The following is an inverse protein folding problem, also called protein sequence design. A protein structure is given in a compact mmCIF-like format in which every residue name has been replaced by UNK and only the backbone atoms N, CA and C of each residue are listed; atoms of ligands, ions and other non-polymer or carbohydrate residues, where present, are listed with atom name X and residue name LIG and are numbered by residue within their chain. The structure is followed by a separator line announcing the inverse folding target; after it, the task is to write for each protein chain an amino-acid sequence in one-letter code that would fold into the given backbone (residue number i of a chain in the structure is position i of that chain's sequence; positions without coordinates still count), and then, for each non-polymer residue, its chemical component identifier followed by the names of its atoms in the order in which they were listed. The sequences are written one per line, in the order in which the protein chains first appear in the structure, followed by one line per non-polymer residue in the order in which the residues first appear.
data_IF_181657586671
#
_entry.id   IF_181657586671
#
_cell.length_a   1.000
_cell.length_b   1.000
_cell.length_c   1.000
_cell.angle_alpha   90.00
_cell.angle_beta   90.00
_cell.angle_gamma   90.00
#
_symmetry.space_group_name_H-M   'P 1'
#
loop_
_entity.id
_entity.type
_entity.pdbx_description
1 polymer ?
#
# COMPACT_ATOMS: atom_id res chain seq x y z
N UNK A 1 -0.14 18.10 -6.49
CA UNK A 1 -0.71 17.67 -5.48
C UNK A 1 -2.63 17.00 -5.42
N UNK A 2 -3.17 17.73 -6.15
CA UNK A 2 -4.56 16.92 -6.54
C UNK A 2 -4.01 15.44 -6.67
N UNK A 3 -3.51 14.26 -7.39
CA UNK A 3 -3.66 13.82 -7.32
C UNK A 3 -3.13 12.84 -5.81
N UNK A 4 -1.90 13.81 -5.28
CA UNK A 4 -1.99 12.66 -3.89
C UNK A 4 -2.89 12.49 -2.99
N UNK A 5 -3.68 13.82 -3.22
CA UNK A 5 -5.09 14.08 -2.42
C UNK A 5 -6.15 12.68 -3.33
N UNK A 6 -6.50 12.92 -4.07
CA UNK A 6 -7.42 11.64 -4.49
C UNK A 6 -6.80 9.93 -4.09
N UNK A 7 -5.11 10.32 -4.14
CA UNK A 7 -4.95 8.55 -3.79
C UNK A 7 -5.34 8.29 -2.07
N UNK A 8 -5.22 9.65 -1.38
CA UNK A 8 -5.36 9.00 0.13
C UNK A 8 -6.86 8.54 0.38
N UNK A 9 -8.12 9.53 -0.58
CA UNK A 9 -8.98 9.11 -0.06
C UNK A 9 -9.10 7.74 -1.44
N UNK A 10 -8.72 7.17 -2.03
CA UNK A 10 -8.53 5.92 -2.93
C UNK A 10 -8.24 5.10 -2.33
N UNK A 11 -7.06 4.92 -1.35
CA UNK A 11 -6.47 4.06 -0.44
C UNK A 11 -7.54 3.90 0.71
N UNK A 12 -7.69 4.89 1.35
CA UNK A 12 -8.88 4.69 2.49
C UNK A 12 -10.33 3.66 2.28
N UNK A 13 -10.95 4.06 1.25
CA UNK A 13 -11.65 2.79 0.75
C UNK A 13 -11.32 1.61 0.22
N UNK A 14 -10.46 1.72 -0.96
CA UNK A 14 -9.62 0.33 -1.17
C UNK A 14 -9.58 -0.58 0.40
N UNK A 15 -8.70 0.26 1.22
CA UNK A 15 -8.16 -0.52 2.61
C UNK A 15 -9.68 -1.36 3.44
N UNK A 16 -10.97 -0.49 3.61
CA UNK A 16 -12.12 -1.16 3.87
C UNK A 16 -12.52 -1.94 3.07
N UNK A 17 -12.43 -1.98 1.76
CA UNK A 17 -13.10 -2.82 1.03
C UNK A 17 -12.31 -4.12 0.66
N UNK A 18 -10.67 -3.96 1.19
CA UNK A 18 -9.43 -5.15 1.24
C UNK A 18 -9.57 -5.59 1.90
N UNK A 19 -9.97 -5.41 3.25
CA UNK A 19 -10.19 -6.47 4.49
C UNK A 19 -11.62 -6.80 4.35
N UNK A 20 -12.55 -6.31 4.07
CA UNK A 20 -13.41 -7.45 3.34
C UNK A 20 -13.65 -8.09 2.44
N UNK A 21 -12.73 -7.67 1.32
CA UNK A 21 -11.81 -9.38 0.37
C UNK A 21 -10.87 -10.17 0.73
N UNK A 22 -10.42 -9.45 1.87
CA UNK A 22 -9.57 -10.27 2.41
C UNK A 22 -10.17 -11.53 3.17
N UNK A 23 -11.37 -11.17 4.20
CA UNK A 23 -12.22 -12.19 4.72
C UNK A 23 -12.83 -13.29 4.02
N UNK A 24 -13.73 -12.04 2.94
CA UNK A 24 -14.49 -13.25 1.93
C UNK A 24 -14.21 -14.46 1.00
N UNK A 25 -12.50 -14.00 0.76
CA UNK A 25 -12.17 -14.79 -0.43
C UNK A 25 -10.51 -15.69 0.01
N UNK A 26 -10.38 -15.07 1.37
CA UNK A 26 -9.13 -15.37 2.18
C UNK A 26 -7.68 -14.59 1.67
N UNK A 27 -6.85 -14.35 2.05
CA UNK A 27 -5.69 -12.98 1.84
C UNK A 27 -5.42 -13.22 0.64
N UNK A 28 -5.34 -14.14 0.33
CA UNK A 28 -4.20 -14.89 -1.01
C UNK A 28 -4.61 -14.52 -2.19
N UNK A 29 -5.84 -15.36 -1.74
CA UNK A 29 -7.24 -15.01 -3.07
C UNK A 29 -7.57 -14.24 -3.70
N UNK A 30 -7.76 -13.43 -2.25
CA UNK A 30 -8.40 -11.92 -2.37
C UNK A 30 -7.48 -11.18 -3.15
N UNK A 31 -6.22 -10.75 -2.82
CA UNK A 31 -5.35 -10.09 -3.25
C UNK A 31 -4.43 -10.82 -4.80
N UNK A 32 -4.75 -11.93 -5.00
CA UNK A 32 -4.61 -12.20 -6.68
C UNK A 32 -5.19 -12.12 -7.39
N UNK A 33 -6.80 -12.42 -6.77
CA UNK A 33 -7.88 -11.76 -7.59
C UNK A 33 -7.85 -10.49 -7.98
N UNK A 34 -7.71 -9.56 -6.82
CA UNK A 34 -7.51 -8.29 -7.29
C UNK A 34 -6.96 -7.45 -8.44
N UNK A 35 -5.49 -8.45 -7.97
CA UNK A 35 -4.06 -8.32 -9.02
C UNK A 35 -4.42 -8.56 -10.39
N UNK A 36 -5.01 -9.81 -10.49
CA UNK A 36 -5.69 -10.40 -11.81
C UNK A 36 -6.54 -9.25 -12.50
N UNK A 37 -7.38 -8.80 -11.60
CA UNK A 37 -8.91 -8.08 -12.78
C UNK A 37 -8.04 -6.71 -12.79
N UNK A 38 -7.32 -6.04 -12.15
CA UNK A 38 -6.30 -4.62 -12.56
C UNK A 38 -5.51 -5.05 -13.80
N UNK A 39 -4.37 -5.83 -13.47
CA UNK A 39 -3.96 -6.51 -14.55
C UNK A 39 -4.13 -6.77 -15.98
N UNK A 40 -5.47 -7.38 -15.82
CA UNK A 40 -6.52 -7.50 -17.16
C UNK A 40 -6.49 -6.42 -18.19
N UNK A 41 -7.30 -5.35 -17.07
CA UNK A 41 -7.84 -4.12 -17.47
C UNK A 41 -7.44 -3.00 -17.88
N UNK A 42 -5.99 -2.64 -16.94
CA UNK A 42 -5.17 -2.06 -16.89
C UNK A 42 -3.62 -1.65 -17.82
N UNK A 43 -3.45 -3.33 -18.32
CA UNK A 43 -2.81 -4.10 -18.97
C UNK A 43 -3.43 -3.89 -20.56
N UNK A 44 -4.90 -4.11 -20.82
CA UNK A 44 -5.58 -3.85 -22.21
C UNK A 44 -5.79 -2.23 -22.51
N UNK A 45 -6.02 -1.56 -21.20
CA UNK A 45 -6.29 0.27 -21.55
C UNK A 45 -4.65 0.45 -22.39
N UNK A 46 -3.54 0.01 -21.62
CA UNK A 46 -2.17 0.55 -21.21
C UNK A 46 -1.65 0.23 -23.07
N UNK A 47 -1.87 -1.15 -23.56
CA UNK A 47 -1.13 -1.18 -24.82
C UNK A 47 -2.42 -1.14 -25.57
N UNK A 48 -3.54 -0.80 -25.62
CA UNK A 48 -4.26 -0.33 -26.62
C UNK A 48 -4.07 1.19 -26.56
N UNK A 49 -3.67 1.90 -26.08
CA UNK A 49 -3.87 3.57 -25.59
C UNK A 49 -2.06 3.89 -25.36
N UNK A 50 -1.11 3.25 -24.87
CA UNK A 50 0.06 3.95 -24.12
C UNK A 50 0.63 2.86 -24.57
N UNK A 51 0.89 2.38 -25.85
CA UNK A 51 2.42 1.37 -26.69
C UNK A 51 3.40 1.67 -25.90
N UNK A 52 3.71 3.01 -26.60
CA UNK A 52 5.24 4.08 -26.48
C UNK A 52 5.69 3.68 -25.03
N UNK A 53 4.51 3.51 -23.64
CA UNK A 53 5.16 3.63 -22.58
C UNK A 53 5.52 2.05 -21.81
N UNK A 54 5.52 0.98 -22.98
CA UNK A 54 6.38 -0.40 -22.35
C UNK A 54 7.37 -0.59 -23.01
N UNK A 55 8.12 0.56 -22.74
CA UNK A 55 9.80 0.16 -22.92
C UNK A 55 10.15 -0.30 -22.18
N UNK A 56 11.13 -1.15 -22.89
CA UNK A 56 11.88 -2.06 -21.80
C UNK A 56 12.97 -1.30 -20.38
N UNK A 57 13.27 -0.23 -20.86
CA UNK A 57 14.47 0.73 -19.99
C UNK A 57 13.27 1.02 -18.58
N UNK A 58 11.82 0.98 -19.18
CA UNK A 58 11.24 1.56 -17.44
C UNK A 58 10.93 0.56 -17.12
N UNK A 59 10.14 -0.71 -17.64
CA UNK A 59 9.46 -1.70 -17.46
C UNK A 59 9.88 -2.41 -16.69
N UNK A 60 11.01 -2.83 -16.68
CA UNK A 60 12.21 -3.47 -15.82
C UNK A 60 12.12 -3.36 -14.21
N UNK A 61 12.15 -1.50 -14.19
CA UNK A 61 11.95 -0.79 -12.83
C UNK A 61 10.71 -1.29 -11.92
N UNK A 62 9.64 -0.96 -13.09
CA UNK A 62 8.45 -1.03 -12.52
C UNK A 62 7.94 -2.37 -12.16
N UNK A 63 8.27 -3.15 -13.17
CA UNK A 63 7.62 -4.90 -12.72
C UNK A 63 8.78 -5.04 -11.49
N UNK A 64 10.10 -4.73 -11.10
CA UNK A 64 10.64 -5.22 -9.65
C UNK A 64 10.11 -4.21 -8.75
N UNK A 65 9.29 -3.08 -8.97
CA UNK A 65 8.53 -2.22 -7.66
C UNK A 65 7.05 -2.83 -7.47
N UNK A 66 6.84 -3.65 -8.47
CA UNK A 66 5.40 -4.36 -8.21
C UNK A 66 5.66 -5.44 -7.25
N UNK A 67 6.75 -6.34 -8.17
CA UNK A 67 7.03 -7.72 -6.91
C UNK A 67 7.32 -7.22 -5.46
N UNK A 68 7.87 -6.27 -5.29
CA UNK A 68 8.01 -5.70 -4.06
C UNK A 68 7.36 -5.03 -3.31
N UNK A 69 6.61 -4.24 -3.87
CA UNK A 69 5.43 -3.58 -3.19
C UNK A 69 3.73 -4.28 -3.40
N UNK A 70 3.38 -4.54 -4.04
CA UNK A 70 2.59 -5.29 -4.33
C UNK A 70 2.75 -7.22 -4.45
N UNK A 71 3.51 -7.49 -4.71
CA UNK A 71 4.06 -9.15 -4.45
C UNK A 71 4.03 -8.97 -3.22
N UNK A 72 5.00 -8.81 -2.19
CA UNK A 72 5.15 -9.41 -1.13
C UNK A 72 4.40 -8.03 -0.27
N UNK A 73 4.73 -7.07 -0.76
CA UNK A 73 3.69 -5.85 0.56
C UNK A 73 2.10 -6.09 0.53
N UNK A 74 2.14 -6.39 -0.47
CA UNK A 74 0.68 -6.69 -0.42
C UNK A 74 0.18 -8.11 -0.08
N UNK A 75 0.69 -8.99 -0.04
CA UNK A 75 0.41 -10.80 0.32
C UNK A 75 0.70 -10.23 2.10
N UNK A 76 1.53 -9.60 2.43
CA UNK A 76 1.56 -9.21 3.95
C UNK A 76 0.30 -8.40 4.26
N UNK A 77 0.30 -7.30 3.44
CA UNK A 77 -1.16 -6.53 4.10
C UNK A 77 -2.44 -6.98 3.55
N UNK A 78 -2.77 -7.72 3.25
CA UNK A 78 -4.16 -8.82 3.39
C UNK A 78 -3.76 -9.61 4.45
N UNK A 79 -2.55 -10.12 4.58
CA UNK A 79 -2.89 -11.13 5.95
C UNK A 79 -2.25 -10.36 7.12
N UNK A 80 -1.79 -8.90 6.78
CA UNK A 80 -2.77 -7.87 8.41
C UNK A 80 -3.91 -7.34 8.41
N UNK A 81 -4.63 -7.34 7.34
CA UNK A 81 -6.15 -6.62 7.12
C UNK A 81 -6.90 -7.85 8.11
N UNK A 82 -7.00 -9.26 7.98
CA UNK A 82 -7.63 -10.41 8.75
C UNK A 82 -7.11 -10.27 10.09
N UNK A 83 -6.02 -9.91 10.24
CA UNK A 83 -5.43 -10.22 11.92
C UNK A 83 -5.54 -8.70 13.04
N UNK A 84 -5.14 -7.96 12.35
CA UNK A 84 -5.49 -6.67 12.91
C UNK A 84 -6.19 -5.38 12.44
N UNK A 85 -6.98 -5.54 11.12
CA UNK A 85 -7.78 -4.62 10.69
C UNK A 85 -7.46 -3.78 9.78
N UNK A 86 -8.12 -3.34 8.91
CA UNK A 86 -7.50 -1.89 8.17
C UNK A 86 -6.88 -1.00 8.34
N UNK A 87 -7.45 -0.26 9.52
CA UNK A 87 -6.93 0.89 10.43
C UNK A 87 -5.46 0.77 10.73
N UNK A 88 -5.67 -0.45 11.66
CA UNK A 88 -4.15 -0.76 12.27
C UNK A 88 -2.87 -1.09 11.02
N UNK A 89 -3.17 -1.73 9.99
CA UNK A 89 -2.80 -1.92 9.12
C UNK A 89 -2.09 -0.86 8.20
N UNK A 90 -2.98 -0.16 7.74
CA UNK A 90 -2.91 1.41 6.53
C UNK A 90 -1.95 2.45 8.05
N UNK A 91 -2.11 2.20 9.07
CA UNK A 91 -1.36 3.25 9.65
C UNK A 91 0.47 2.36 9.84
N UNK A 92 0.29 1.31 10.13
CA UNK A 92 1.42 0.72 10.06
C UNK A 92 2.14 0.72 8.39
N UNK A 93 1.56 0.57 7.35
CA UNK A 93 1.81 0.24 6.12
C UNK A 93 2.17 2.16 5.52
N UNK A 94 1.66 2.70 5.73
CA UNK A 94 1.75 4.18 4.86
C UNK A 94 2.50 5.09 5.93
N UNK A 95 2.03 5.04 6.97
CA UNK A 95 3.07 5.80 8.45
C UNK A 95 4.64 5.57 8.56
N UNK A 96 4.93 3.79 7.56
CA UNK A 96 6.32 3.63 8.32
C UNK A 96 6.94 3.22 6.67
N UNK A 97 6.14 3.93 5.56
CA UNK A 97 6.95 3.62 4.19
C UNK A 97 8.07 4.46 4.03
N UNK A 98 7.77 5.69 4.72
CA UNK A 98 8.78 7.02 4.39
C UNK A 98 9.87 6.63 5.37
N UNK A 99 10.14 6.35 6.48
CA UNK A 99 11.27 5.13 7.18
C UNK A 99 11.89 4.32 6.12
N UNK A 100 11.20 3.66 5.68
CA UNK A 100 12.14 2.53 4.81
C UNK A 100 12.59 3.13 3.52
N UNK A 101 12.12 3.93 3.03
CA UNK A 101 12.33 4.87 1.94
C UNK A 101 13.39 5.63 2.25
N UNK A 102 13.45 6.68 3.12
CA UNK A 102 14.72 7.02 3.61
C UNK A 102 16.12 6.14 3.60
N UNK A 103 15.69 4.83 4.81
CA UNK A 103 16.96 3.85 5.12
C UNK A 103 17.15 3.76 3.32
N UNK A 104 16.61 2.94 2.40
CA UNK A 104 16.91 2.57 1.43
C UNK A 104 17.56 3.79 0.24
N UNK A 105 17.53 4.94 0.51
CA UNK A 105 18.13 6.32 -0.21
C UNK A 105 19.54 6.10 0.54
N UNK A 106 19.60 5.79 2.11
CA UNK A 106 21.20 6.14 2.75
C UNK A 106 21.88 4.59 2.17
N UNK A 107 21.27 3.56 1.95
CA UNK A 107 22.18 2.77 1.58
C UNK A 107 22.65 2.47 -0.10
N UNK A 108 21.30 3.19 -0.54
CA UNK A 108 21.44 2.88 -2.39
C UNK A 108 22.60 4.25 -2.93
N UNK A 109 22.50 5.28 -2.40
CA UNK A 109 22.76 6.84 -2.45
C UNK A 109 24.16 7.33 -1.34
N UNK A 110 24.59 6.54 -0.21
CA UNK A 110 25.16 6.52 0.64
C UNK A 110 25.21 7.92 1.43
N UNK A 111 23.65 8.07 1.63
CA UNK A 111 23.18 9.66 2.46
C UNK A 111 23.24 9.25 3.72
N UNK A 112 23.84 9.75 4.86
CA UNK A 112 23.94 9.28 6.13
C UNK A 112 22.32 9.89 6.22
N UNK A 113 21.78 8.99 7.22
CA UNK A 113 20.84 10.34 8.41
C UNK A 113 21.49 10.83 9.32
N UNK A 114 20.64 12.06 8.87
CA UNK A 114 20.88 12.90 10.49
C UNK A 114 20.24 12.77 11.85
N UNK A 115 20.87 13.33 12.48
CA UNK A 115 20.22 12.99 13.97
C UNK A 115 18.43 13.67 13.90
N UNK A 116 18.42 14.72 13.22
CA UNK A 116 16.82 15.47 12.54
C UNK A 116 16.13 14.17 12.63
N UNK A 117 16.68 13.49 11.12
CA UNK A 117 15.59 12.18 10.65
C UNK A 117 15.55 11.13 11.53
N UNK A 118 16.52 11.14 12.22
CA UNK A 118 16.55 9.82 13.36
C UNK A 118 15.24 10.22 14.57
N UNK A 119 15.53 11.63 14.92
CA UNK A 119 14.27 11.99 16.10
C UNK A 119 12.92 12.30 15.22
N UNK A 120 12.79 12.67 14.07
CA UNK A 120 11.42 12.52 13.29
C UNK A 120 10.94 11.20 13.03
N UNK A 121 11.96 9.67 12.86
CA UNK A 121 11.63 8.85 12.68
C UNK A 121 11.07 8.33 14.14
N UNK A 122 11.81 8.54 15.37
CA UNK A 122 11.38 8.41 16.49
C UNK A 122 9.98 9.20 16.88
N UNK A 123 9.63 9.86 16.52
CA UNK A 123 7.92 10.34 16.19
C UNK A 123 7.48 9.25 16.19
N UNK A 124 7.27 9.07 14.61
CA UNK A 124 6.95 8.14 13.74
C UNK A 124 6.17 7.16 14.52
N UNK A 125 7.52 6.37 15.06
CA UNK A 125 7.70 4.68 15.41
C UNK A 125 6.73 5.23 17.00
N UNK A 126 6.72 5.96 17.86
CA UNK A 126 5.95 6.54 18.89
C UNK A 126 4.45 6.46 18.49
N UNK A 127 3.64 7.26 17.67
CA UNK A 127 2.77 7.46 17.44
C UNK A 127 2.13 6.06 16.74
N UNK A 128 2.59 5.01 16.05
CA UNK A 128 2.91 3.66 16.18
C UNK A 128 2.89 2.67 17.21
N UNK A 129 3.73 2.61 17.78
CA UNK A 129 3.48 2.12 19.54
C UNK A 129 1.85 2.29 19.78
N UNK A 130 1.61 3.94 19.99
CA UNK A 130 0.50 3.83 20.92
C UNK A 130 -0.61 3.72 20.36
N UNK A 131 -0.77 3.33 18.72
CA UNK A 131 -1.61 2.81 18.13
C UNK A 131 -1.78 1.29 18.29
N UNK A 132 -0.93 0.79 18.22
CA UNK A 132 -0.79 -0.68 18.50
C UNK A 132 -0.79 -1.26 20.11
N UNK A 133 -0.62 -0.36 20.99
CA UNK A 133 -0.98 -0.73 22.41
C UNK A 133 -2.52 -0.42 22.80
N UNK A 134 -3.07 0.23 21.94
CA UNK A 134 -4.49 0.78 22.30
C UNK A 134 -4.94 -0.10 21.82
N UNK A 135 -5.66 -1.28 22.54
CA UNK A 135 -6.59 -2.50 21.81
C UNK A 135 -8.28 -1.81 22.10
N UNK A 136 -8.74 -2.45 20.82
CA UNK A 136 -10.38 -1.76 20.39
C UNK A 136 -11.10 -2.86 20.89
N UNK A 137 -11.88 -2.77 21.60
CA UNK A 137 -13.35 -3.61 22.01
C UNK A 137 -14.29 -3.74 21.05
N UNK A 138 -14.39 -4.72 20.39
CA UNK A 138 -15.79 -4.29 19.33
C UNK A 138 -14.90 -4.08 17.77
N UNK A 139 -16.03 -4.94 17.10
CA UNK A 139 -15.18 -4.92 15.42
C UNK A 139 -15.61 -5.88 15.04
N UNK A 140 -15.08 -6.47 13.92
CA UNK A 140 -14.94 -8.08 13.02
C UNK A 140 -14.23 -9.05 13.85
N UNK A 141 -14.15 -10.04 14.13
CA UNK A 141 -13.78 -11.21 14.84
C UNK A 141 -12.04 -11.20 13.94
N UNK A 142 -11.13 -11.11 14.55
CA UNK A 142 -9.77 -11.15 13.93
C UNK A 142 -9.26 -12.52 13.66
N UNK A 143 -8.51 -12.99 12.93
CA UNK A 143 -8.02 -14.00 12.67
C UNK A 143 -6.45 -14.30 13.09
N UNK A 144 -6.04 -15.31 14.06
CA UNK A 144 -4.87 -15.87 14.11
C UNK A 144 -4.00 -14.61 15.20
N UNK A 145 -2.47 -14.38 15.19
CA UNK A 145 -2.02 -13.66 16.36
C UNK A 145 -1.80 -12.31 15.53
N UNK A 146 -1.91 -11.35 16.74
CA UNK A 146 -2.28 -9.98 16.56
C UNK A 146 -0.89 -9.73 16.14
N UNK A 147 0.20 -9.78 16.56
CA UNK A 147 1.93 -9.87 16.71
C UNK A 147 2.14 -10.37 15.13
N UNK A 148 1.69 -11.30 14.42
CA UNK A 148 1.86 -11.15 13.25
C UNK A 148 1.26 -10.72 12.16
N UNK A 149 0.16 -10.19 12.61
CA UNK A 149 -0.66 -8.62 12.05
C UNK A 149 0.28 -7.87 11.92
N UNK A 150 0.98 -7.19 13.32
CA UNK A 150 1.40 -5.89 13.11
C UNK A 150 3.32 -6.07 11.95
N UNK A 151 3.61 -7.45 12.22
CA UNK A 151 4.79 -7.77 11.35
C UNK A 151 4.56 -7.75 10.23
N UNK A 152 3.02 -8.83 9.47
CA UNK A 152 2.78 -8.20 8.42
C UNK A 152 2.46 -6.71 7.88
N UNK A 153 1.55 -5.69 8.39
CA UNK A 153 1.97 -4.96 8.35
C UNK A 153 2.98 -3.32 8.10
N UNK A 154 3.68 -3.86 8.72
CA UNK A 154 5.36 -3.49 9.01
C UNK A 154 6.11 -3.77 7.08
N UNK A 155 5.96 -4.89 7.40
CA UNK A 155 6.63 -5.52 5.80
C UNK A 155 5.93 -4.89 4.94
N UNK A 156 4.57 -4.74 4.90
CA UNK A 156 3.69 -3.93 4.25
C UNK A 156 4.64 -2.38 3.27
N UNK A 157 4.68 -1.85 4.56
CA UNK A 157 5.08 -0.46 4.89
C UNK A 157 6.78 -0.43 4.04
N UNK A 158 7.31 -1.72 4.57
CA UNK A 158 8.47 -1.43 3.80
C UNK A 158 8.80 -1.66 2.23
N UNK A 159 7.58 -2.97 2.11
CA UNK A 159 6.95 -3.13 0.46
C UNK A 159 6.78 -1.94 -0.49
N UNK A 160 6.01 -0.94 0.73
CA UNK A 160 5.34 -0.05 -0.26
C UNK A 160 6.60 1.12 -0.22
N UNK A 161 7.36 1.88 0.80
CA UNK A 161 8.78 2.72 0.73
C UNK A 161 9.50 2.35 -0.28
N UNK A 162 10.59 0.94 -0.15
CA UNK A 162 11.04 0.08 -1.28
C UNK A 162 10.41 0.47 -2.88
N UNK A 163 9.43 -0.19 -3.11
CA UNK A 163 8.69 -0.08 -4.44
C UNK A 163 8.37 1.63 -4.67
N UNK A 164 8.42 2.74 -3.57
CA UNK A 164 7.69 3.99 -4.03
C UNK A 164 9.07 4.66 -5.04
N UNK A 165 10.15 4.03 -3.79
CA UNK A 165 11.70 4.61 -4.75
C UNK A 165 12.01 4.33 -5.79
N UNK A 166 11.73 2.26 -5.80
CA UNK A 166 12.28 1.58 -7.09
C UNK A 166 11.50 2.66 -8.55
N UNK A 167 10.27 2.58 -8.27
CA UNK A 167 9.12 3.47 -9.07
C UNK A 167 9.99 4.91 -9.10
N UNK A 168 10.07 5.83 -8.60
CA UNK A 168 11.32 6.95 -9.02
C UNK A 168 12.15 6.69 -9.85
N UNK A 169 12.63 6.01 -9.73
CA UNK A 169 13.83 5.37 -10.69
C UNK A 169 14.02 5.11 -12.01
N UNK A 170 12.25 4.25 -12.19
CA UNK A 170 11.44 4.51 -13.08
C UNK A 170 10.97 5.54 -14.42
N UNK A 171 10.73 6.34 -13.59
CA UNK A 171 10.30 7.62 -13.97
C UNK A 171 11.64 8.40 -14.30
N UNK A 172 12.68 8.42 -13.56
CA UNK A 172 13.97 9.04 -14.05
C UNK A 172 14.64 8.48 -15.11
N UNK A 173 14.66 7.12 -15.09
CA UNK A 173 14.97 6.38 -16.33
C UNK A 173 14.01 6.98 -17.60
N UNK A 174 12.74 6.73 -17.33
CA UNK A 174 11.78 7.46 -18.77
C UNK A 174 12.19 8.89 -18.98
N UNK A 175 12.63 9.75 -18.18
CA UNK A 175 13.08 11.02 -18.46
C UNK A 175 14.36 11.31 -19.08
N UNK A 176 15.36 10.51 -18.69
CA UNK A 176 16.73 10.05 -19.50
C UNK A 176 16.81 9.80 -20.89
N UNK A 177 15.61 8.86 -21.18
CA UNK A 177 15.46 7.90 -22.82
C UNK A 177 14.32 8.93 -23.12
N UNK A 178 14.25 9.96 -22.98
CA UNK A 178 12.63 10.69 -23.19
C UNK A 178 11.25 9.60 -23.95
N UNK A 179 11.17 8.94 -22.97
CA UNK A 179 9.75 7.96 -23.07
C UNK A 179 8.67 8.86 -22.49
N UNK A 180 7.72 8.63 -22.86
CA UNK A 180 6.16 9.41 -22.10
C UNK A 180 5.67 8.25 -21.49
N UNK A 181 5.97 8.22 -20.19
CA UNK A 181 5.77 7.19 -19.40
C UNK A 181 4.40 8.07 -18.32
N UNK A 182 3.36 7.97 -18.48
CA UNK A 182 2.35 8.58 -17.59
C UNK A 182 2.08 7.64 -16.68
N UNK A 183 1.24 8.25 -15.22
CA UNK A 183 0.90 7.62 -13.85
C UNK A 183 -0.01 6.48 -14.50
N UNK A 184 -1.00 5.94 -15.42
CA UNK A 184 -1.83 4.93 -15.46
C UNK A 184 -0.96 4.07 -15.99
N UNK A 185 -0.26 4.17 -17.10
CA UNK A 185 0.78 3.27 -17.60
C UNK A 185 2.13 2.81 -16.72
N UNK A 186 2.29 3.45 -15.96
CA UNK A 186 3.17 2.86 -14.94
C UNK A 186 2.99 2.38 -13.67
N UNK A 187 1.37 2.70 -13.23
CA UNK A 187 0.36 1.61 -12.22
C UNK A 187 0.19 0.44 -12.78
N UNK A 188 0.08 0.17 -14.19
CA UNK A 188 -0.30 -0.97 -15.15
C UNK A 188 0.82 -2.00 -15.12
N UNK A 189 2.11 -1.52 -15.44
CA UNK A 189 3.34 -2.25 -15.19
C UNK A 189 4.05 -2.61 -14.00
N UNK A 190 3.87 -2.04 -12.67
CA UNK A 190 3.66 -2.29 -11.28
C UNK A 190 2.82 -3.00 -11.15
N UNK A 191 1.84 -3.20 -11.24
CA UNK A 191 0.27 -4.48 -10.89
C UNK A 191 0.99 -5.34 -11.57
N UNK A 192 1.44 -5.58 -12.85
CA UNK A 192 2.00 -6.56 -13.53
C UNK A 192 3.07 -7.70 -13.15
N UNK A 193 4.28 -6.63 -12.35
CA UNK A 193 5.06 -7.44 -11.42
C UNK A 193 4.20 -8.26 -10.35
N UNK A 194 3.18 -7.23 -9.31
CA UNK A 194 2.70 -7.98 -8.61
C UNK A 194 1.63 -8.72 -8.64
N UNK A 195 1.21 -8.89 -9.66
CA UNK A 195 0.28 -10.38 -10.20
C UNK A 195 1.57 -11.53 -10.18
N UNK A 196 2.28 -10.82 -11.08
CA UNK A 196 3.20 -12.47 -11.08
C UNK A 196 3.84 -12.77 -10.01
N UNK A 197 4.42 -12.88 -9.27
CA UNK A 197 4.92 -12.66 -7.76
C UNK A 197 3.61 -13.05 -6.97
N UNK A 198 2.62 -12.48 -6.78
CA UNK A 198 1.38 -13.36 -5.86
C UNK A 198 0.80 -14.24 -6.78
N UNK A 199 1.07 -14.32 -7.96
CA UNK A 199 0.56 -16.11 -8.28
C UNK A 199 1.57 -16.67 -8.31
N UNK A 200 2.90 -16.60 -8.57
CA UNK A 200 3.94 -17.46 -7.68
C UNK A 200 3.70 -17.91 -6.13
N UNK A 201 3.80 -16.87 -6.05
CA UNK A 201 3.44 -17.11 -4.35
C UNK A 201 2.04 -18.45 -4.07
N UNK A 202 1.27 -17.81 -4.12
CA UNK A 202 -0.33 -18.82 -4.61
C UNK A 202 0.28 -20.39 -4.65
N UNK A 203 0.71 -20.20 -6.06
CA UNK A 203 0.91 -21.75 -7.01
C UNK A 203 1.95 -22.62 -5.90
N UNK A 204 3.03 -21.84 -5.32
CA UNK A 204 4.08 -22.44 -4.66
C UNK A 204 3.08 -22.73 -2.71
N UNK A 205 2.35 -21.88 -2.18
CA UNK A 205 1.55 -22.46 -1.39
C UNK A 205 0.70 -23.93 -1.99
N UNK A 206 0.17 -23.90 -2.62
CA UNK A 206 -0.97 -24.80 -2.99
C UNK A 206 0.01 -26.02 -3.46
N UNK A 207 1.17 -26.16 -3.79
CA UNK A 207 1.90 -26.90 -3.91
C UNK A 207 2.27 -27.54 -2.95
N UNK A 208 2.75 -26.92 -2.03
CA UNK A 208 3.32 -27.08 -0.53
C UNK A 208 1.87 -28.02 0.60
N UNK A 209 0.85 -27.64 -0.09
CA UNK A 209 -0.22 -27.96 0.76
C UNK A 209 -0.70 -26.61 1.66
N UNK A 210 -0.20 -25.94 1.59
CA UNK A 210 -0.29 -24.43 2.80
C UNK A 210 -1.15 -23.52 2.37
N UNK A 211 -1.82 -23.66 1.77
CA UNK A 211 -2.76 -22.71 0.99
C UNK A 211 -4.02 -22.35 1.81
N UNK A 212 -4.06 -21.16 2.06
CA UNK A 212 -5.06 -20.90 3.50
C UNK A 212 -6.38 -21.04 2.57
N UNK A 213 -7.70 -22.05 3.51
CA UNK A 213 -8.65 -22.34 3.07
C UNK A 213 -9.49 -21.13 3.14
N UNK A 214 -10.38 -20.94 2.00
CA UNK A 214 -11.42 -20.48 2.00
C UNK A 214 -12.24 -19.98 3.67
N UNK A 215 -12.58 -18.73 4.19
CA UNK A 215 -13.44 -18.70 5.10
C UNK A 215 -14.33 -19.44 5.08
N UNK A 216 -15.07 -19.95 6.15
CA UNK A 216 -16.56 -20.54 6.60
C UNK A 216 -17.54 -19.89 6.22
N UNK A 217 -17.53 -18.41 6.29
CA UNK A 217 -18.73 -17.74 6.32
C UNK A 217 -19.39 -17.80 4.74
N UNK A 218 -20.73 -18.13 4.68
CA UNK A 218 -22.28 -17.99 3.38
C UNK A 218 -22.19 -16.72 3.45
N UNK A 219 -21.64 -16.12 2.71
CA UNK A 219 -21.89 -14.30 2.32
C UNK A 219 -22.39 -15.13 0.54
N UNK A 220 -23.43 -14.00 0.09
CA UNK A 220 -23.92 -13.74 -1.02
C UNK A 220 -22.61 -13.46 -2.27
N UNK A 221 -22.44 -14.56 -3.36
CA UNK A 221 -21.85 -13.78 -4.31
C UNK A 221 -21.73 -12.17 -4.88
N UNK A 222 -22.89 -11.77 -4.84
CA UNK A 222 -22.84 -10.44 -5.27
C UNK A 222 -22.04 -9.92 -4.26
N UNK A 223 -22.17 -9.72 -3.02
CA UNK A 223 -21.63 -9.18 -1.67
C UNK A 223 -19.91 -9.27 -1.99
N UNK A 224 -19.42 -10.31 -2.36
CA UNK A 224 -17.81 -10.76 -2.20
C UNK A 224 -17.56 -10.01 -3.96
N UNK A 225 -17.98 -9.97 -4.78
CA UNK A 225 -17.63 -9.38 -5.76
C UNK A 225 -17.65 -7.82 -5.68
N UNK A 226 -18.57 -7.18 -4.85
CA UNK A 226 -18.92 -5.74 -4.76
C UNK A 226 -17.47 -5.32 -4.28
N UNK A 227 -17.57 -6.37 -2.71
CA UNK A 227 -15.82 -5.49 -2.17
C UNK A 227 -14.89 -5.54 -2.87
N UNK A 228 -14.58 -6.97 -3.90
CA UNK A 228 -13.59 -7.27 -4.49
C UNK A 228 -13.36 -5.67 -5.57
N UNK A 229 -14.37 -6.00 -6.56
CA UNK A 229 -14.37 -4.63 -7.50
C UNK A 229 -13.73 -3.54 -6.66
N UNK A 230 -14.63 -3.01 -5.97
CA UNK A 230 -14.46 -1.38 -5.06
C UNK A 230 -12.78 -1.97 -4.47
N UNK A 231 -12.34 -2.66 -3.88
CA UNK A 231 -10.93 -2.61 -3.72
C UNK A 231 -10.22 -2.68 -5.29
N UNK A 232 -10.06 -3.20 -6.00
CA UNK A 232 -9.66 -3.24 -7.47
C UNK A 232 -9.46 -1.85 -7.90
N UNK A 233 -10.74 -1.97 -8.01
CA UNK A 233 -10.90 0.09 -8.86
C UNK A 233 -10.13 1.04 -7.89
N UNK A 234 -10.42 0.72 -6.06
CA UNK A 234 -10.08 2.18 -5.79
C UNK A 234 -8.66 2.13 -5.36
N UNK A 235 -7.74 0.65 -5.61
CA UNK A 235 -6.18 0.25 -4.96
C UNK A 235 -5.57 0.33 -6.04
N UNK A 236 -5.21 -0.18 -6.73
CA UNK A 236 -3.99 -0.36 -8.06
C UNK A 236 -5.23 -0.19 -9.33
N UNK A 237 -6.22 0.23 -9.92
CA UNK A 237 -6.33 0.73 -10.30
C UNK A 237 -6.34 2.42 -10.67
N UNK A 238 -7.24 2.87 -9.87
CA UNK A 238 -7.56 4.59 -9.58
C UNK A 238 -6.38 4.77 -8.47
N UNK A 239 -6.28 4.50 -7.69
CA UNK A 239 -5.40 4.87 -6.41
C UNK A 239 -3.98 4.83 -6.66
N UNK A 240 -3.48 3.54 -6.74
CA UNK A 240 -2.27 3.89 -7.75
C UNK A 240 -1.83 4.37 -8.82
N UNK A 241 -2.56 4.58 -10.05
CA UNK A 241 -2.79 5.40 -11.05
C UNK A 241 -2.41 7.01 -10.91
N UNK A 242 -3.13 7.35 -9.71
CA UNK A 242 -2.90 8.41 -8.87
C UNK A 242 -1.60 8.84 -8.44
N UNK A 243 -1.42 7.59 -7.44
CA UNK A 243 -0.01 7.86 -6.62
C UNK A 243 1.27 7.34 -7.71
N UNK A 244 1.31 6.93 -8.45
CA UNK A 244 2.05 7.56 -9.70
C UNK A 244 2.14 8.35 -10.63
N UNK A 245 0.88 9.57 -10.48
CA UNK A 245 0.83 10.37 -11.71
C UNK A 245 1.24 11.74 -10.49
N UNK A 246 1.16 11.19 -9.13
CA UNK A 246 2.23 12.37 -8.38
C UNK A 246 3.42 12.33 -8.35
N UNK A 247 3.47 10.87 -8.46
CA UNK A 247 5.36 10.41 -8.28
C UNK A 247 6.10 10.60 -9.45
N UNK A 248 5.39 11.14 -10.75
CA UNK A 248 5.88 11.23 -12.23
C UNK A 248 6.56 13.03 -11.80
N UNK A 249 5.42 13.64 -11.13
CA UNK A 249 5.52 15.47 -10.78
C UNK A 249 6.33 16.08 -9.48
N UNK A 250 6.22 14.96 -8.81
CA UNK A 250 6.73 15.64 -7.07
C UNK A 250 8.11 14.64 -6.74
N UNK A 251 8.75 15.34 -5.94
CA UNK A 251 9.70 14.18 -4.71
C UNK A 251 8.71 13.40 -4.11
N UNK A 252 9.08 11.69 -4.43
CA UNK A 252 8.81 10.49 -3.92
C UNK A 252 8.50 11.01 -1.93
N UNK A 253 9.43 11.78 -1.45
CA UNK A 253 9.01 11.80 -0.17
C UNK A 253 7.74 13.03 -0.21
N UNK A 254 7.18 14.08 -0.57
CA UNK A 254 6.16 15.06 -0.75
C UNK A 254 5.11 14.04 -0.86
N UNK A 255 5.09 12.78 -1.87
CA UNK A 255 3.42 11.96 -2.31
C UNK A 255 3.65 10.96 -0.75
N UNK A 256 4.84 10.54 -0.64
CA UNK A 256 4.24 9.76 0.70
C UNK A 256 3.81 10.65 1.82
N UNK A 257 4.48 11.24 1.95
CA UNK A 257 3.68 12.13 3.43
C UNK A 257 1.88 12.75 2.82
N UNK A 258 2.33 13.09 2.10
CA UNK A 258 0.51 13.64 1.76
C UNK A 258 -0.18 11.74 1.77
N UNK A 259 0.05 10.80 1.14
CA UNK A 259 -0.21 9.84 1.16
C UNK A 259 -0.42 8.96 2.88
N UNK A 260 0.77 9.24 3.69
CA UNK A 260 0.66 8.95 4.81
C UNK A 260 -0.45 9.38 5.82
N UNK A 261 -0.98 10.65 5.48
CA UNK A 261 -2.55 11.08 6.32
C UNK A 261 -3.36 10.24 5.96
N UNK A 262 -3.63 8.87 5.02
CA UNK A 262 -4.28 7.60 4.54
C UNK A 262 -5.02 7.53 6.22
N UNK A 263 -3.98 7.03 7.21
CA UNK A 263 -5.05 6.81 8.49
C UNK A 263 -6.02 7.46 8.57
N UNK A 264 -5.62 9.04 8.81
CA UNK A 264 -6.85 9.69 9.59
C UNK A 264 -8.36 9.95 8.80
N UNK A 265 -7.74 9.81 7.33
CA UNK A 265 -8.86 9.31 6.62
C UNK A 265 -9.94 8.22 6.42
N UNK A 266 -9.01 7.43 7.22
CA UNK A 266 -10.38 5.91 7.62
C UNK A 266 -11.08 6.29 8.52
N UNK A 267 -10.30 6.97 9.57
CA UNK A 267 -11.26 7.39 10.97
C UNK A 267 -13.11 7.09 10.45
N UNK A 268 -13.15 8.47 9.51
CA UNK A 268 -14.66 8.71 9.62
C UNK A 268 -15.16 7.41 8.74
N UNK A 269 -14.38 6.91 7.84
CA UNK A 269 -14.48 5.55 6.45
C UNK A 269 -15.13 4.33 7.78
N UNK A 270 -14.43 4.19 8.53
CA UNK A 270 -14.64 3.04 9.43
C UNK A 270 -15.55 3.45 10.35
N UNK A 271 -15.83 4.19 11.00
CA UNK A 271 -16.74 4.63 11.41
C UNK A 271 -18.06 3.71 10.96
N UNK A 272 -18.13 4.74 9.64
CA UNK A 272 -19.57 4.97 9.05
C UNK A 272 -19.97 3.69 8.47
N UNK A 273 -18.91 2.66 8.24
CA UNK A 273 -19.02 1.17 7.22
C UNK A 273 -18.92 -0.07 7.90
N UNK A 274 -17.86 -0.11 9.31
CA UNK A 274 -17.73 -0.92 10.26
C UNK A 274 -18.50 -0.57 11.46
N UNK A 275 -18.71 0.19 11.69
CA UNK A 275 -19.48 0.81 13.31
C UNK A 275 -18.45 0.94 14.09
N UNK A 276 -16.96 0.77 13.95
CA UNK A 276 -15.83 1.03 14.43
C UNK A 276 -15.95 2.39 15.57
N UNK A 277 -15.62 2.27 16.66
CA UNK A 277 -15.43 3.23 17.57
C UNK A 277 -14.30 3.25 18.25
N UNK A 278 -12.88 4.22 17.35
CA UNK A 278 -11.75 4.08 17.66
C UNK A 278 -11.72 4.74 19.15
N UNK A 279 -10.86 4.20 19.62
CA UNK A 279 -10.13 4.72 20.86
C UNK A 279 -9.44 5.88 20.77
N UNK A 280 -9.50 7.13 21.39
CA UNK A 280 -8.57 8.31 21.65
C UNK A 280 -7.70 8.08 21.87
N UNK A 281 -6.70 7.38 22.24
CA UNK A 281 -5.15 6.55 22.36
C UNK A 281 -4.93 6.39 20.81
N UNK A 282 -5.86 5.59 20.16
CA UNK A 282 -5.71 4.76 18.72
C UNK A 282 -5.58 5.82 17.54
N UNK A 283 -6.43 7.03 18.06
CA UNK A 283 -6.41 8.55 17.04
C UNK A 283 -5.21 9.29 17.60
N UNK A 284 -4.92 9.67 18.72
CA UNK A 284 -3.89 10.22 19.28
C UNK A 284 -2.50 9.70 18.53
N UNK A 285 -2.39 8.24 18.60
CA UNK A 285 -1.09 7.66 18.04
C UNK A 285 -0.87 7.85 16.55
N UNK A 286 -2.30 7.87 15.62
CA UNK A 286 -2.36 8.23 14.41
C UNK A 286 -1.66 9.74 13.69
N UNK A 287 -2.63 10.31 14.97
CA UNK A 287 -1.86 12.12 14.33
C UNK A 287 -0.39 11.75 14.62
N UNK A 288 -0.18 11.56 16.25
CA UNK A 288 0.98 11.52 16.22
C UNK A 288 2.51 11.01 15.23
N UNK A 289 1.56 10.11 14.83
CA UNK A 289 2.57 9.02 13.52
C UNK A 289 2.83 10.44 12.10
N UNK A 290 1.52 10.57 11.88
CA UNK A 290 1.59 11.11 10.19
C UNK A 290 2.68 12.82 10.97
N UNK A 291 2.33 13.74 11.89
CA UNK A 291 3.29 14.62 12.25
C UNK A 291 4.37 14.25 12.42
N UNK A 292 5.03 12.98 12.87
CA UNK A 292 6.30 12.47 12.55
C UNK A 292 6.66 12.79 10.69
N UNK A 293 5.97 11.96 10.07
CA UNK A 293 6.39 11.77 8.52
C UNK A 293 6.51 13.46 8.20
N UNK A 294 5.25 14.08 8.60
CA UNK A 294 5.48 15.85 8.43
C UNK A 294 7.15 16.41 8.58
N UNK A 295 7.31 16.10 9.61
CA UNK A 295 8.40 16.38 9.77
C UNK A 295 9.46 16.07 9.38
N UNK A 296 9.72 14.56 9.45
CA UNK A 296 10.50 14.16 8.45
C UNK A 296 10.97 14.36 7.70
N UNK A 297 10.07 14.93 6.38
CA UNK A 297 10.09 15.50 5.28
C UNK A 297 10.50 16.94 5.34
N UNK A 298 9.78 18.06 6.11
CA UNK A 298 10.48 19.36 6.38
C UNK A 298 11.92 19.11 6.88
N UNK A 299 12.46 18.13 7.59
CA UNK A 299 13.65 18.15 7.80
C UNK A 299 15.01 17.55 6.75
N UNK A 300 14.50 16.65 5.71
CA UNK A 300 14.71 16.57 4.27
C UNK A 300 14.57 17.55 3.61
N UNK A 301 14.16 18.44 3.68
CA UNK A 301 14.10 19.91 2.68
C UNK A 301 13.30 19.08 1.29
N UNK A 302 12.36 18.56 1.81
CA UNK A 302 11.22 17.68 0.83
C UNK A 302 10.30 18.54 0.62
N UNK A 303 9.64 19.39 1.39
CA UNK A 303 8.77 20.28 1.85
C UNK A 303 9.30 21.68 1.52
#
# INVERSE_FOLDING_TARGET
MIPSLLTVLLFALSAVAGERTARYWGSERGNLLRLFLATLVMGAITFAFFPASLEAATYGWLFLSGMIGFGFGDIALFLAYVRIGSRLTILLNLCTAPLWSALLEAVWLGNRLTLSEAGAGAVILAGVAMAILSREPGGTPRLGSRWVGVLCGLAAGCGQGLGAVISRKAFDAAHVASIELNGFSAAAQRVSGGFATTLAVVLLLRFLNRASRPPAAVVPAAVKWRWLLATTLCGPILGVSCFQWALADWKAGVVTAITATTPIAMIPLAMAIDGEKPKVLSVIGAVIAVAGVILLLAVKGTI
#
